data_IF_224553645228
#
_entry.id   IF_224553645228
#
_cell.length_a   1.000
_cell.length_b   1.000
_cell.length_c   1.000
_cell.angle_alpha   90.00
_cell.angle_beta   90.00
_cell.angle_gamma   90.00
#
_symmetry.space_group_name_H-M   'P 1'
#
loop_
_entity.id
_entity.type
_entity.pdbx_description
1 polymer ?
#
# COMPACT_ATOMS: atom_id res chain seq x y z
N UNK A 1 -20.54 -0.34 -7.66
CA UNK A 1 -19.25 -0.81 -6.87
C UNK A 1 -19.07 -0.14 -5.72
N UNK A 2 -18.85 -1.39 -4.35
CA UNK A 2 -18.44 -0.45 -2.90
C UNK A 2 -17.50 -0.04 -2.65
N UNK A 3 -16.82 1.15 -3.22
CA UNK A 3 -15.73 2.09 -3.28
C UNK A 3 -15.26 1.73 -1.84
N UNK A 4 -15.73 1.65 -1.05
CA UNK A 4 -15.14 1.12 0.90
C UNK A 4 -14.73 -0.19 1.04
N UNK A 5 -13.77 -0.45 1.48
CA UNK A 5 -13.21 -1.23 2.01
C UNK A 5 -12.42 -1.34 3.02
N UNK A 6 -13.37 -1.80 4.15
CA UNK A 6 -12.81 -1.56 5.82
C UNK A 6 -11.10 -1.90 5.95
N UNK A 7 -10.24 -1.30 6.80
CA UNK A 7 -9.24 -1.35 7.60
C UNK A 7 -8.83 -2.67 8.05
N UNK A 8 -8.32 -3.59 7.84
CA UNK A 8 -8.26 -4.92 7.97
C UNK A 8 -7.04 -5.14 9.76
N UNK A 9 -6.59 -3.41 10.24
CA UNK A 9 -5.58 -3.25 11.57
C UNK A 9 -5.84 -1.62 12.03
N UNK A 10 -5.47 -1.16 12.94
CA UNK A 10 -5.66 0.32 13.52
C UNK A 10 -4.48 0.70 12.08
N UNK A 11 -3.07 0.37 12.16
CA UNK A 11 -2.36 0.86 11.25
C UNK A 11 -2.53 1.24 9.85
N UNK A 12 -3.05 0.53 9.11
CA UNK A 12 -4.11 0.95 8.03
C UNK A 12 -4.51 1.94 7.97
N UNK A 13 -5.57 1.61 8.84
CA UNK A 13 -6.69 2.53 9.42
C UNK A 13 -6.41 4.14 9.37
N UNK A 14 -4.86 4.09 10.21
CA UNK A 14 -4.29 5.26 10.75
C UNK A 14 -3.89 5.84 9.07
N UNK A 15 -2.86 5.24 8.51
CA UNK A 15 -2.21 5.84 7.52
C UNK A 15 -3.81 6.30 6.72
N UNK A 16 -4.53 5.49 6.05
CA UNK A 16 -5.41 5.64 5.21
C UNK A 16 -6.21 7.24 5.75
N UNK A 17 -6.37 7.42 7.13
CA UNK A 17 -6.95 8.68 7.07
C UNK A 17 -5.66 10.15 6.92
N UNK A 18 -4.53 9.35 7.67
CA UNK A 18 -3.85 10.81 6.79
C UNK A 18 -3.74 10.84 5.83
N UNK A 19 -3.85 9.64 4.77
CA UNK A 19 -3.51 9.84 3.13
C UNK A 19 -4.87 10.92 2.96
N UNK A 20 -5.86 10.57 3.38
CA UNK A 20 -7.05 11.04 2.29
C UNK A 20 -7.27 12.68 2.59
N UNK A 21 -6.97 13.37 4.00
CA UNK A 21 -6.47 14.08 4.10
C UNK A 21 -5.07 15.25 3.66
N UNK A 22 -3.85 14.46 3.11
CA UNK A 22 -3.16 14.91 2.80
C UNK A 22 -2.01 15.14 4.36
N UNK A 23 -2.81 14.81 5.27
CA UNK A 23 -1.85 15.45 6.83
C UNK A 23 -0.70 13.99 6.58
N UNK A 24 0.11 14.51 7.19
CA UNK A 24 1.56 14.02 7.51
C UNK A 24 1.37 12.57 8.07
N UNK A 25 1.93 11.14 7.64
CA UNK A 25 2.17 9.95 8.39
C UNK A 25 1.74 9.84 9.95
N UNK A 26 0.91 9.18 9.96
CA UNK A 26 0.93 9.33 11.46
C UNK A 26 1.56 8.04 11.80
N UNK A 27 2.29 7.88 13.22
CA UNK A 27 2.74 6.52 13.71
C UNK A 27 1.55 5.85 14.52
N UNK A 28 1.37 4.92 15.22
CA UNK A 28 0.43 4.28 16.71
C UNK A 28 1.62 4.33 17.61
N UNK A 29 0.88 5.13 18.55
CA UNK A 29 1.80 5.68 19.71
C UNK A 29 1.91 4.13 20.70
N UNK A 30 2.45 4.24 21.91
CA UNK A 30 2.94 3.55 23.11
C UNK A 30 1.75 2.78 23.46
N UNK A 31 1.78 1.60 23.03
CA UNK A 31 0.85 0.56 23.21
C UNK A 31 -0.19 0.26 21.79
N UNK A 32 0.05 0.72 20.92
CA UNK A 32 -0.26 0.58 19.77
C UNK A 32 -1.83 1.33 19.53
N UNK A 33 -1.77 2.80 20.36
CA UNK A 33 -2.64 3.63 20.22
C UNK A 33 -2.49 5.02 19.18
N UNK A 34 -3.41 5.15 18.49
CA UNK A 34 -3.52 6.05 17.78
C UNK A 34 -3.45 7.39 18.39
N UNK A 35 -2.88 8.91 17.70
CA UNK A 35 -2.51 9.86 18.53
C UNK A 35 -3.80 10.80 18.23
N UNK A 36 -3.93 11.58 18.99
CA UNK A 36 -4.99 12.58 19.04
C UNK A 36 -4.35 13.68 17.59
N UNK A 37 -3.18 13.54 17.53
CA UNK A 37 -2.51 14.51 16.20
C UNK A 37 -3.62 14.09 14.83
N UNK A 38 -3.89 12.96 14.78
CA UNK A 38 -4.84 12.08 13.48
C UNK A 38 -5.81 12.93 13.56
N UNK A 39 -6.70 12.44 14.62
CA UNK A 39 -7.99 13.26 14.70
C UNK A 39 -8.15 15.06 14.18
N UNK A 40 -7.23 15.64 15.45
CA UNK A 40 -7.26 16.95 14.69
C UNK A 40 -6.91 17.15 13.03
N UNK A 41 -5.76 16.36 12.58
CA UNK A 41 -5.40 16.63 11.30
C UNK A 41 -6.31 16.24 10.49
N UNK A 42 -7.36 14.97 10.57
CA UNK A 42 -8.36 15.08 9.80
C UNK A 42 -9.41 16.04 9.93
N UNK A 43 -9.57 16.11 10.67
CA UNK A 43 -10.95 17.29 10.88
C UNK A 43 -10.24 18.55 10.39
N UNK A 44 -9.05 19.20 10.66
CA UNK A 44 -8.85 20.16 9.79
C UNK A 44 -8.47 19.81 7.92
N UNK A 45 -8.18 18.84 7.64
CA UNK A 45 -8.55 18.17 6.17
C UNK A 45 -9.41 18.05 5.31
N UNK A 46 -10.60 17.90 6.18
CA UNK A 46 -11.86 17.57 5.90
C UNK A 46 -12.58 19.51 6.16
N UNK A 47 -12.26 20.83 6.80
CA UNK A 47 -12.57 21.54 7.46
C UNK A 47 -14.19 22.02 8.35
N UNK A 48 -13.76 20.24 9.49
CA UNK A 48 -15.03 19.94 10.47
C UNK A 48 -14.30 20.64 11.18
N UNK A 49 -15.33 21.80 11.87
CA UNK A 49 -14.73 22.26 13.33
C UNK A 49 -15.23 21.29 14.15
N UNK A 50 -13.96 21.00 15.20
CA UNK A 50 -14.41 19.89 16.36
C UNK A 50 -13.83 21.10 17.07
N UNK A 51 -14.24 21.30 18.60
CA UNK A 51 -13.27 20.99 20.25
C UNK A 51 -12.02 20.10 20.21
N UNK A 52 -11.12 20.80 20.12
CA UNK A 52 -9.41 19.64 20.02
C UNK A 52 -9.04 20.26 21.80
N UNK A 53 -9.64 21.09 22.70
CA UNK A 53 -9.66 20.75 23.99
C UNK A 53 -10.11 19.67 24.41
N UNK A 54 -11.23 19.11 24.28
CA UNK A 54 -11.83 17.64 24.36
C UNK A 54 -10.79 16.51 24.62
N UNK A 55 -11.12 15.25 24.92
CA UNK A 55 -10.69 14.16 24.78
C UNK A 55 -10.46 13.42 23.44
N UNK A 56 -10.27 12.51 23.30
CA UNK A 56 -9.97 11.81 21.77
C UNK A 56 -10.95 10.86 21.54
N UNK A 57 -11.99 10.41 22.62
CA UNK A 57 -12.88 10.15 22.20
C UNK A 57 -14.12 10.93 21.69
N UNK A 58 -14.23 12.34 22.35
CA UNK A 58 -15.35 13.01 22.14
C UNK A 58 -14.97 13.93 20.77
N UNK A 59 -13.65 14.00 20.34
CA UNK A 59 -13.00 14.40 19.27
C UNK A 59 -13.73 13.59 18.04
N UNK A 60 -13.25 12.73 18.29
CA UNK A 60 -13.72 11.48 17.51
C UNK A 60 -15.32 11.27 16.79
N UNK A 61 -15.96 11.39 17.90
CA UNK A 61 -17.64 11.30 18.53
C UNK A 61 -17.85 12.91 17.49
N UNK A 62 -17.33 13.78 17.71
CA UNK A 62 -17.78 15.03 16.98
C UNK A 62 -16.82 15.06 15.29
N UNK A 63 -16.45 14.54 14.78
CA UNK A 63 -16.18 14.45 13.67
C UNK A 63 -17.03 13.08 12.92
N UNK A 64 -17.27 12.21 13.60
CA UNK A 64 -18.29 11.26 13.50
C UNK A 64 -19.82 11.42 12.70
N UNK A 65 -20.43 12.28 13.99
CA UNK A 65 -21.51 13.15 13.62
C UNK A 65 -21.37 13.76 12.40
N UNK A 66 -20.48 14.76 12.16
CA UNK A 66 -20.21 15.61 11.20
C UNK A 66 -20.22 15.25 9.94
N UNK A 67 -19.49 13.69 10.09
CA UNK A 67 -19.19 13.12 8.37
C UNK A 67 -20.77 12.15 8.59
N UNK A 68 -21.76 12.19 9.37
CA UNK A 68 -22.68 11.03 9.37
C UNK A 68 -22.81 9.59 9.45
N UNK A 69 -21.95 9.88 10.52
CA UNK A 69 -21.38 8.29 11.02
C UNK A 69 -21.71 7.96 12.59
N UNK A 70 -22.58 6.97 12.76
CA UNK A 70 -23.26 6.57 14.30
C UNK A 70 -21.54 6.42 15.50
N UNK A 71 -21.78 7.07 16.11
CA UNK A 71 -20.71 6.91 17.27
C UNK A 71 -20.99 5.94 18.40
N UNK A 72 -20.93 4.45 18.84
CA UNK A 72 -21.61 3.47 19.38
C UNK A 72 -19.96 3.20 20.81
N UNK A 73 -20.92 2.99 21.93
CA UNK A 73 -19.69 2.58 23.37
C UNK A 73 -18.20 1.59 22.39
N UNK A 74 -18.49 0.78 21.69
CA UNK A 74 -17.61 0.05 20.86
C UNK A 74 -16.56 0.36 19.59
N UNK A 75 -17.10 1.93 19.80
CA UNK A 75 -15.74 2.82 18.81
C UNK A 75 -14.81 3.16 19.78
N UNK A 76 -14.40 3.06 20.87
CA UNK A 76 -13.83 3.63 22.07
C UNK A 76 -13.16 2.57 22.93
N UNK A 77 -12.30 2.40 23.76
CA UNK A 77 -12.03 1.18 24.69
C UNK A 77 -11.37 2.69 26.00
N UNK A 78 -11.58 1.36 27.35
CA UNK A 78 -10.88 2.42 28.22
C UNK A 78 -9.17 3.04 28.10
N UNK A 79 -9.31 4.12 28.86
CA UNK A 79 -7.97 4.58 28.53
C UNK A 79 -8.08 5.76 26.93
N UNK A 80 -8.92 6.24 26.69
CA UNK A 80 -9.51 7.13 25.58
C UNK A 80 -8.96 6.98 24.42
N UNK A 81 -9.00 5.16 23.73
CA UNK A 81 -8.51 4.70 22.40
C UNK A 81 -9.24 4.49 21.75
N UNK A 82 -9.39 4.56 20.61
CA UNK A 82 -10.12 4.52 19.26
C UNK A 82 -9.77 3.30 19.16
N UNK A 83 -10.79 2.31 18.99
CA UNK A 83 -10.82 0.94 18.18
C UNK A 83 -10.81 0.77 16.97
N UNK A 84 -10.25 -0.51 16.03
CA UNK A 84 -10.67 -0.79 15.00
C UNK A 84 -12.15 0.04 13.77
N UNK A 85 -12.61 -0.47 15.14
CA UNK A 85 -14.57 -0.40 14.83
C UNK A 85 -14.83 1.37 14.62
N UNK A 86 -14.15 2.20 15.90
CA UNK A 86 -14.09 3.37 15.84
C UNK A 86 -13.38 4.27 14.14
N UNK A 87 -11.85 3.67 14.41
CA UNK A 87 -11.33 4.18 13.30
C UNK A 87 -11.77 4.12 11.65
N UNK A 88 -12.68 3.02 11.84
CA UNK A 88 -13.42 2.47 10.16
C UNK A 88 -14.28 3.08 9.77
N UNK A 89 -15.08 3.27 11.09
CA UNK A 89 -16.11 4.53 11.16
C UNK A 89 -15.63 6.06 10.39
N UNK A 90 -14.43 6.22 11.11
CA UNK A 90 -14.50 7.64 10.75
C UNK A 90 -13.83 7.03 8.92
N UNK A 91 -12.87 5.83 8.89
CA UNK A 91 -12.11 6.17 7.68
C UNK A 91 -13.21 5.97 6.85
N UNK A 92 -14.70 5.67 6.99
CA UNK A 92 -15.81 5.07 6.08
C UNK A 92 -16.15 6.40 5.51
N UNK A 93 -16.76 7.53 6.56
CA UNK A 93 -17.34 8.92 6.73
C UNK A 93 -16.12 9.70 5.97
N UNK A 94 -15.11 10.01 6.19
CA UNK A 94 -14.03 10.34 5.99
C UNK A 94 -13.88 10.62 4.10
N UNK A 95 -13.95 9.18 3.72
CA UNK A 95 -13.87 8.64 2.55
C UNK A 95 -14.84 9.11 1.54
N UNK A 96 -16.29 9.02 2.19
CA UNK A 96 -17.14 9.19 1.45
C UNK A 96 -17.32 10.73 1.16
N UNK A 97 -16.98 11.56 2.16
CA UNK A 97 -16.91 13.10 2.42
C UNK A 97 -15.86 12.96 1.20
N UNK A 98 -14.66 13.24 1.09
CA UNK A 98 -13.61 13.68 0.26
C UNK A 98 -14.09 13.10 -1.06
N UNK A 99 -14.89 12.10 -1.61
CA UNK A 99 -15.22 11.22 -2.92
C UNK A 99 -16.74 12.29 -3.58
N UNK A 100 -17.29 12.86 -2.21
CA UNK A 100 -18.08 13.84 -2.70
C UNK A 100 -17.31 15.14 -3.11
N UNK A 101 -16.58 15.70 -2.27
CA UNK A 101 -15.94 17.02 -2.47
C UNK A 101 -15.17 17.10 -4.23
N UNK A 102 -14.73 15.99 -4.21
CA UNK A 102 -13.77 15.45 -5.66
C UNK A 102 -14.57 15.89 -6.75
N UNK A 103 -16.58 14.81 -6.92
CA UNK A 103 -17.47 15.28 -8.01
C UNK A 103 -17.97 16.64 -7.85
N UNK A 104 -17.89 17.27 -6.58
CA UNK A 104 -18.38 18.65 -6.93
C UNK A 104 -17.62 19.73 -7.49
N UNK A 105 -15.89 19.18 -7.08
CA UNK A 105 -15.02 20.11 -7.49
C UNK A 105 -14.58 20.13 -8.86
N UNK A 106 -15.23 19.26 -9.37
CA UNK A 106 -14.68 18.61 -10.95
C UNK A 106 -13.29 18.70 -11.43
N UNK A 107 -12.36 18.33 -10.30
CA UNK A 107 -10.92 18.48 -10.18
C UNK A 107 -10.68 17.48 -11.46
N UNK A 108 -9.82 17.19 -12.37
CA UNK A 108 -9.46 16.55 -13.17
C UNK A 108 -8.54 15.23 -12.04
N UNK A 109 -8.21 14.17 -12.04
CA UNK A 109 -7.05 12.99 -11.67
C UNK A 109 -5.96 13.30 -12.23
N UNK A 110 -4.77 14.12 -11.67
CA UNK A 110 -3.65 14.41 -12.11
C UNK A 110 -2.84 15.60 -11.37
N UNK A 111 -3.72 16.36 -11.33
CA UNK A 111 -3.20 17.71 -10.93
C UNK A 111 -2.78 17.67 -9.21
N UNK A 112 -2.29 16.83 -8.50
CA UNK A 112 -2.45 16.85 -7.19
C UNK A 112 -0.99 17.18 -7.15
N UNK A 113 -0.67 17.98 -6.04
CA UNK A 113 0.22 17.89 -5.12
C UNK A 113 1.08 16.42 -4.78
N UNK A 114 2.09 15.71 -5.00
CA UNK A 114 2.85 14.58 -4.52
C UNK A 114 2.54 14.53 -3.14
N UNK A 115 2.33 13.53 -2.24
CA UNK A 115 2.39 13.17 -0.83
C UNK A 115 3.38 13.20 -0.52
N UNK A 116 4.67 12.50 -0.84
CA UNK A 116 6.15 12.64 -0.66
C UNK A 116 6.95 12.75 -1.20
N UNK A 117 8.21 12.83 -0.75
CA UNK A 117 9.19 13.23 -1.68
C UNK A 117 9.68 12.10 -3.00
N UNK A 118 9.27 10.83 -2.63
CA UNK A 118 9.66 9.59 -3.46
C UNK A 118 8.41 9.39 -4.13
N UNK A 119 6.84 10.01 -4.26
CA UNK A 119 6.03 10.03 -5.12
C UNK A 119 6.73 11.10 -6.36
N UNK A 120 6.83 12.38 -5.72
CA UNK A 120 7.54 13.55 -6.28
C UNK A 120 8.46 13.50 -7.44
N UNK A 121 9.41 12.58 -6.79
CA UNK A 121 10.76 12.42 -7.71
C UNK A 121 9.90 11.59 -8.94
N UNK A 122 9.10 9.99 -8.42
CA UNK A 122 9.10 8.93 -9.46
C UNK A 122 7.80 10.26 -10.17
N UNK A 123 7.03 10.62 -9.78
CA UNK A 123 6.35 11.29 -11.12
C UNK A 123 6.97 12.28 -12.09
N UNK A 124 7.63 12.84 -11.30
CA UNK A 124 8.62 13.75 -12.44
C UNK A 124 9.36 13.20 -13.31
N UNK A 125 9.95 11.80 -12.95
CA UNK A 125 10.56 11.33 -13.78
C UNK A 125 10.03 10.45 -14.82
N UNK A 126 8.56 10.08 -14.45
CA UNK A 126 7.68 9.35 -15.76
C UNK A 126 6.97 10.98 -16.47
N UNK A 127 7.05 12.10 -16.23
CA UNK A 127 6.98 13.04 -17.17
C UNK A 127 7.80 12.27 -18.31
N UNK A 128 8.93 12.23 -18.56
CA UNK A 128 10.15 12.59 -19.49
C UNK A 128 10.93 10.79 -19.73
N UNK A 129 9.78 9.87 -19.53
CA UNK A 129 10.26 8.85 -19.39
C UNK A 129 11.40 8.60 -18.88
N UNK A 130 11.88 8.76 -17.86
CA UNK A 130 12.97 8.51 -17.09
C UNK A 130 12.83 7.24 -16.51
N UNK A 131 13.91 6.93 -16.22
CA UNK A 131 13.89 5.37 -15.07
C UNK A 131 13.48 5.98 -13.85
N UNK A 132 12.54 5.03 -12.79
CA UNK A 132 12.49 4.87 -11.21
C UNK A 132 13.51 5.49 -10.61
N UNK A 133 13.50 6.74 -9.80
CA UNK A 133 14.36 7.16 -9.14
C UNK A 133 14.34 6.65 -7.57
N UNK A 134 15.39 6.38 -6.91
CA UNK A 134 15.41 6.22 -5.26
C UNK A 134 16.13 7.82 -4.84
N UNK A 135 15.35 7.48 -3.27
CA UNK A 135 15.95 8.69 -2.68
C UNK A 135 17.60 8.00 -2.32
N UNK A 136 18.89 9.06 -2.56
CA UNK A 136 19.58 8.73 -1.74
C UNK A 136 19.63 9.30 -0.04
N UNK A 137 20.76 8.47 0.41
CA UNK A 137 21.06 8.83 2.24
C UNK A 137 20.34 10.33 2.03
N UNK A 138 19.46 9.79 3.56
CA UNK A 138 18.64 10.52 4.46
C UNK A 138 17.33 11.18 3.46
N UNK A 139 16.88 10.42 2.64
CA UNK A 139 15.45 10.48 2.30
C UNK A 139 15.50 12.17 0.94
N UNK A 140 17.32 11.96 0.34
CA UNK A 140 17.26 13.22 -0.17
C UNK A 140 17.24 12.95 -2.08
N UNK A 141 16.82 13.86 -2.96
CA UNK A 141 16.20 13.43 -3.81
C UNK A 141 17.77 13.32 -4.88
N UNK A 142 17.80 12.79 -5.88
CA UNK A 142 18.79 12.92 -6.57
C UNK A 142 18.89 13.94 -7.10
N UNK A 143 20.70 14.62 -7.60
CA UNK A 143 20.16 15.54 -8.53
C UNK A 143 19.62 15.37 -10.28
N UNK A 144 19.74 13.52 -10.14
CA UNK A 144 19.77 13.11 -12.10
C UNK A 144 18.19 13.07 -12.16
N UNK A 145 16.91 13.16 -11.13
CA UNK A 145 15.60 13.52 -11.40
C UNK A 145 15.44 14.59 -12.63
N UNK A 146 16.38 15.84 -12.20
CA UNK A 146 16.24 17.03 -11.81
C UNK A 146 17.27 17.49 -14.07
N UNK A 147 18.22 16.28 -14.23
CA UNK A 147 18.89 16.25 -15.37
C UNK A 147 18.02 15.68 -16.48
N UNK A 148 17.05 14.33 -15.97
CA UNK A 148 16.47 13.88 -16.94
C UNK A 148 15.46 14.70 -17.33
N UNK A 149 14.59 15.41 -16.37
CA UNK A 149 13.39 16.26 -16.82
C UNK A 149 14.01 17.61 -17.81
N UNK A 150 15.39 17.94 -17.70
CA UNK A 150 15.65 18.84 -18.14
C UNK A 150 15.58 18.81 -19.48
N UNK A 151 16.40 17.32 -19.53
CA UNK A 151 16.79 16.58 -21.01
C UNK A 151 15.24 16.55 -22.09
N UNK A 152 14.57 15.74 -21.17
CA UNK A 152 12.98 15.24 -21.63
C UNK A 152 12.14 16.48 -22.25
N UNK A 153 12.23 17.49 -21.08
CA UNK A 153 12.20 18.95 -21.92
C UNK A 153 12.07 19.56 -22.35
N UNK A 154 13.45 19.37 -22.83
CA UNK A 154 14.34 19.83 -23.79
C UNK A 154 14.39 21.61 -23.16
N UNK A 155 14.48 21.90 -22.19
CA UNK A 155 14.73 23.28 -21.56
C UNK A 155 15.72 24.17 -22.29
N UNK A 156 16.12 23.64 -22.17
CA UNK A 156 18.06 24.03 -22.61
C UNK A 156 18.53 25.28 -21.22
N UNK A 157 18.74 24.23 -20.11
CA UNK A 157 19.06 24.77 -18.86
C UNK A 157 20.80 24.72 -18.48
N UNK A 158 21.72 25.65 -17.80
CA UNK A 158 22.85 25.15 -17.33
C UNK A 158 22.67 23.78 -16.68
N UNK A 159 22.84 22.42 -17.08
CA UNK A 159 22.94 21.48 -15.90
C UNK A 159 24.62 21.38 -15.17
N UNK A 160 25.42 22.27 -15.16
CA UNK A 160 26.30 22.29 -14.32
C UNK A 160 25.76 23.33 -12.95
N UNK A 161 24.66 23.37 -13.28
CA UNK A 161 23.99 24.31 -11.71
C UNK A 161 23.92 23.44 -10.59
N UNK A 162 23.78 24.11 -9.35
CA UNK A 162 23.51 23.12 -8.17
C UNK A 162 22.06 22.53 -8.40
N UNK A 163 21.80 21.56 -7.32
CA UNK A 163 20.22 20.63 -7.66
C UNK A 163 19.49 21.77 -7.32
N UNK A 164 19.62 22.41 -6.08
CA UNK A 164 18.94 23.90 -5.65
C UNK A 164 18.57 24.72 -6.89
N UNK A 165 19.21 24.82 -7.60
CA UNK A 165 19.63 26.23 -8.48
C UNK A 165 19.32 25.83 -9.82
N UNK A 166 19.20 24.04 -10.22
CA UNK A 166 18.66 23.84 -11.60
C UNK A 166 16.76 23.21 -11.25
N UNK A 167 16.48 23.41 -9.84
CA UNK A 167 15.13 23.09 -9.58
C UNK A 167 14.41 24.47 -9.84
N UNK A 168 15.26 25.38 -9.32
CA UNK A 168 14.70 27.00 -9.27
C UNK A 168 14.79 27.50 -11.02
N UNK A 169 15.87 27.42 -11.53
CA UNK A 169 15.78 27.51 -12.90
C UNK A 169 15.30 26.48 -14.10
N UNK A 170 14.24 25.42 -13.39
CA UNK A 170 13.22 24.47 -14.02
C UNK A 170 11.88 25.17 -14.01
N UNK A 171 11.49 25.71 -12.83
CA UNK A 171 10.45 25.89 -12.21
C UNK A 171 10.44 27.78 -12.52
N UNK A 172 11.37 28.37 -12.67
CA UNK A 172 11.05 29.48 -13.76
C UNK A 172 10.89 29.59 -15.01
N UNK A 173 11.46 28.46 -15.46
CA UNK A 173 11.50 28.23 -17.12
C UNK A 173 10.15 27.74 -17.13
N UNK A 174 9.71 27.45 -16.72
CA UNK A 174 7.91 27.25 -16.53
C UNK A 174 6.92 27.96 -16.30
N UNK A 175 7.44 29.27 -15.99
CA UNK A 175 6.60 30.19 -15.62
C UNK A 175 6.40 29.88 -13.98
N UNK A 176 6.85 29.27 -12.78
CA UNK A 176 6.65 29.55 -11.83
C UNK A 176 7.50 30.30 -11.11
N UNK A 177 7.09 30.20 -9.38
CA UNK A 177 8.03 30.75 -8.64
C UNK A 177 9.09 29.99 -7.89
N UNK A 178 9.97 30.38 -7.56
CA UNK A 178 10.49 29.48 -6.20
C UNK A 178 11.34 30.76 -4.88
N UNK A 179 11.10 30.33 -3.92
CA UNK A 179 11.31 30.67 -2.84
C UNK A 179 11.99 29.97 -1.53
N UNK A 180 12.23 30.26 -0.43
CA UNK A 180 12.76 29.59 0.72
C UNK A 180 12.34 28.36 1.61
N UNK A 181 10.47 28.21 0.94
CA UNK A 181 10.31 27.00 1.17
C UNK A 181 10.43 25.75 0.52
N UNK A 182 10.73 26.11 -0.68
CA UNK A 182 11.49 25.24 -1.71
C UNK A 182 12.73 24.55 -1.43
N UNK A 183 13.50 24.53 0.05
CA UNK A 183 14.85 24.04 -0.05
C UNK A 183 15.03 24.18 1.37
N UNK A 184 16.12 23.25 1.87
CA UNK A 184 16.70 23.37 3.11
C UNK A 184 18.19 23.35 3.14
N UNK A 185 18.75 23.18 4.22
CA UNK A 185 20.14 23.56 4.51
C UNK A 185 20.81 22.02 3.79
N UNK A 186 22.15 22.47 3.17
CA UNK A 186 22.65 21.32 2.33
C UNK A 186 21.97 20.47 1.16
N UNK A 187 22.01 21.56 0.10
CA UNK A 187 21.36 21.61 -0.99
C UNK A 187 20.39 20.43 -1.59
N UNK A 188 19.34 20.03 -0.34
CA UNK A 188 18.02 19.66 -0.40
C UNK A 188 16.65 20.11 -0.83
N UNK A 189 16.26 19.86 -1.66
CA UNK A 189 14.89 20.53 -2.33
C UNK A 189 13.94 20.07 -1.30
N UNK A 190 12.85 21.11 -0.89
CA UNK A 190 11.55 20.30 0.12
C UNK A 190 10.74 19.38 -0.63
N UNK A 191 9.78 18.74 0.18
CA UNK A 191 8.21 18.31 -0.60
C UNK A 191 7.63 19.63 -1.31
N UNK A 192 7.32 20.43 -0.91
CA UNK A 192 6.74 21.76 -1.41
C UNK A 192 7.99 22.07 -2.99
N UNK A 193 9.23 21.86 -2.80
CA UNK A 193 10.11 22.49 -3.82
C UNK A 193 9.68 21.65 -4.57
N UNK A 194 9.62 20.32 -4.47
CA UNK A 194 9.66 18.96 -5.95
C UNK A 194 8.49 19.11 -6.24
N UNK A 195 7.33 19.46 -5.50
CA UNK A 195 5.68 20.07 -5.81
C UNK A 195 5.56 21.00 -6.81
N UNK A 196 6.31 22.30 -6.53
CA UNK A 196 6.18 23.11 -7.71
C UNK A 196 7.07 22.97 -8.89
N UNK A 197 8.06 21.57 -9.22
CA UNK A 197 8.88 21.61 -10.15
C UNK A 197 7.93 20.47 -11.01
N UNK A 198 7.17 19.47 -10.30
CA UNK A 198 6.28 18.89 -10.56
C UNK A 198 5.07 18.90 -11.42
N UNK A 199 4.14 20.28 -10.68
CA UNK A 199 3.38 20.53 -11.08
C UNK A 199 3.40 21.74 -12.16
N UNK A 200 4.30 22.44 -12.33
CA UNK A 200 4.79 22.98 -13.48
C UNK A 200 5.19 22.31 -14.28
N UNK A 201 5.59 21.03 -14.25
CA UNK A 201 6.03 20.23 -15.68
C UNK A 201 4.73 19.69 -16.05
N UNK A 202 4.07 19.20 -15.54
CA UNK A 202 2.74 18.49 -15.58
C UNK A 202 1.94 19.19 -16.59
N UNK A 203 1.80 20.89 -16.17
CA UNK A 203 0.73 21.97 -16.94
C UNK A 203 1.60 21.67 -18.23
N UNK A 204 3.31 22.28 -18.42
CA UNK A 204 3.87 22.59 -19.70
C UNK A 204 3.44 21.10 -20.42
N UNK A 205 3.44 20.12 -20.27
CA UNK A 205 2.93 18.67 -20.61
C UNK A 205 2.02 18.53 -21.51
N UNK A 206 0.70 19.24 -20.84
CA UNK A 206 -0.47 19.07 -20.94
C UNK A 206 -0.89 20.42 -22.14
N UNK A 207 -0.09 21.34 -21.73
CA UNK A 207 -0.46 22.41 -22.92
C UNK A 207 -0.03 22.17 -24.57
N UNK A 208 1.26 21.30 -24.53
CA UNK A 208 2.31 20.98 -25.44
C UNK A 208 1.15 19.40 -25.98
N UNK A 209 -0.34 19.47 -25.55
CA UNK A 209 -0.55 18.01 -26.02
C UNK A 209 -0.50 16.99 -25.32
N UNK A 210 0.48 16.72 -24.67
CA UNK A 210 0.98 15.28 -23.57
C UNK A 210 0.05 14.83 -23.00
N UNK A 211 -0.74 13.36 -22.66
CA UNK A 211 -1.15 13.20 -21.95
C UNK A 211 -0.24 12.89 -20.83
N UNK A 212 -0.63 13.47 -19.79
CA UNK A 212 -0.23 13.14 -17.97
C UNK A 212 -0.98 12.53 -17.64
N UNK A 213 -1.07 11.35 -17.52
CA UNK A 213 -2.07 11.09 -17.11
C UNK A 213 -1.57 9.79 -15.98
N UNK A 214 -1.66 9.76 -14.93
CA UNK A 214 -1.01 8.83 -13.66
C UNK A 214 -0.03 8.95 -13.34
N UNK A 215 0.10 8.57 -11.88
CA UNK A 215 2.02 8.60 -11.11
C UNK A 215 2.84 7.69 -12.07
N UNK A 216 2.45 6.69 -12.57
CA UNK A 216 3.28 5.98 -13.50
C UNK A 216 2.75 5.77 -14.91
N UNK A 217 3.56 5.78 -16.04
CA UNK A 217 3.02 5.49 -17.37
C UNK A 217 3.29 4.36 -17.57
N UNK A 218 3.70 3.31 -16.85
CA UNK A 218 3.79 1.71 -17.47
C UNK A 218 3.58 1.08 -15.99
N UNK A 219 2.91 -0.33 -15.95
CA UNK A 219 2.77 -1.23 -15.27
C UNK A 219 4.02 -1.51 -14.19
N UNK A 220 5.52 -2.00 -15.14
CA UNK A 220 6.81 -2.44 -14.79
C UNK A 220 7.07 -1.04 -14.31
N UNK A 221 7.13 0.35 -14.55
CA UNK A 221 7.47 1.31 -13.57
C UNK A 221 6.55 1.89 -12.05
N UNK A 222 5.42 1.23 -12.21
CA UNK A 222 4.59 1.41 -11.18
C UNK A 222 5.17 0.09 -9.98
N UNK A 223 5.43 -1.53 -10.63
CA UNK A 223 5.77 -2.36 -10.05
C UNK A 223 7.78 -2.03 -9.41
N UNK A 224 8.29 -1.70 -10.41
CA UNK A 224 9.83 -1.42 -9.74
C UNK A 224 9.51 -0.24 -8.62
N UNK A 225 8.63 1.04 -8.49
CA UNK A 225 8.35 2.06 -7.60
C UNK A 225 8.06 1.05 -6.19
N UNK A 226 6.84 0.88 -6.31
CA UNK A 226 6.54 -0.25 -5.36
C UNK A 226 7.58 -1.00 -4.72
N UNK A 227 8.15 -2.06 -5.12
CA UNK A 227 9.00 -3.16 -4.96
C UNK A 227 10.45 -2.16 -4.15
N UNK A 228 10.75 -0.91 -4.30
CA UNK A 228 11.78 0.02 -3.53
C UNK A 228 11.11 -0.10 -2.36
N UNK A 229 9.67 0.25 -2.40
CA UNK A 229 8.98 1.15 -1.13
C UNK A 229 9.15 -0.43 -0.48
N UNK A 230 8.96 -1.27 -0.99
CA UNK A 230 8.04 -2.80 0.04
C UNK A 230 9.55 -2.77 0.51
N UNK A 231 10.57 -2.74 -0.02
CA UNK A 231 12.30 -3.09 0.24
C UNK A 231 12.68 -2.67 1.69
N UNK A 232 12.50 -1.27 1.49
CA UNK A 232 12.56 -0.33 2.57
C UNK A 232 12.03 -0.83 4.19
N UNK A 233 10.40 -0.88 4.23
CA UNK A 233 9.61 -1.61 4.97
C UNK A 233 9.51 -3.19 5.52
N UNK A 234 10.56 -3.73 5.39
CA UNK A 234 10.79 -5.17 5.19
C UNK A 234 11.41 -5.58 6.24
N UNK A 235 11.11 -6.38 7.26
CA UNK A 235 12.62 -6.79 8.24
C UNK A 235 13.44 -7.76 7.65
N UNK A 236 14.53 -7.64 7.48
CA UNK A 236 15.14 -8.94 7.33
C UNK A 236 15.26 -10.05 7.73
N UNK A 237 14.71 -10.45 8.94
CA UNK A 237 13.96 -11.53 9.80
C UNK A 237 12.73 -11.22 10.34
N UNK A 238 11.23 -12.47 9.91
CA UNK A 238 10.64 -12.33 10.30
C UNK A 238 10.29 -13.19 11.64
N UNK A 239 10.46 -13.05 12.73
CA UNK A 239 10.36 -13.98 13.82
C UNK A 239 8.72 -14.01 13.86
N UNK A 240 8.16 -15.49 14.14
CA UNK A 240 6.99 -15.37 14.01
C UNK A 240 6.21 -15.57 15.21
N UNK A 241 6.73 -15.05 16.28
CA UNK A 241 6.27 -14.43 17.61
C UNK A 241 6.08 -13.13 17.77
N UNK A 242 7.30 -12.40 17.29
CA UNK A 242 7.48 -11.23 16.88
C UNK A 242 6.02 -10.56 15.98
N UNK A 243 6.60 -10.62 14.65
CA UNK A 243 5.31 -10.80 14.34
C UNK A 243 3.30 -10.50 14.45
N UNK A 244 3.61 -12.33 14.95
CA UNK A 244 1.88 -12.28 15.49
C UNK A 244 1.40 -11.32 17.01
N UNK A 245 2.51 -10.85 17.79
CA UNK A 245 2.07 -9.94 18.65
C UNK A 245 1.86 -8.67 18.30
N UNK A 246 3.28 -8.20 16.87
CA UNK A 246 2.37 -7.01 16.63
C UNK A 246 1.55 -6.52 16.16
N UNK A 247 0.63 -7.85 15.24
CA UNK A 247 -0.46 -7.72 14.07
C UNK A 247 -1.38 -7.81 15.17
N UNK A 248 -1.23 -8.45 16.68
CA UNK A 248 -2.33 -9.01 17.57
C UNK A 248 -2.64 -6.98 18.08
N UNK A 249 -1.65 -6.53 18.72
CA UNK A 249 -1.27 -5.22 19.29
C UNK A 249 -1.64 -4.04 18.28
N UNK A 250 -1.91 -4.22 17.12
CA UNK A 250 -2.69 -3.21 16.08
C UNK A 250 -3.63 -3.89 15.72
N UNK A 251 -5.08 -4.46 16.46
CA UNK A 251 -6.04 -4.67 16.45
C UNK A 251 -5.91 -5.99 14.76
N UNK A 252 -4.90 -6.31 14.39
CA UNK A 252 -5.11 -6.98 12.91
C UNK A 252 -6.40 -8.45 13.06
N UNK A 253 -6.99 -7.67 11.45
CA UNK A 253 -8.16 -9.66 11.73
C UNK A 253 -7.47 -10.65 11.72
N UNK A 254 -5.96 -10.53 11.19
CA UNK A 254 -5.57 -11.78 10.99
C UNK A 254 -4.43 -12.51 11.59
N UNK A 255 -4.25 -11.99 12.82
CA UNK A 255 -2.55 -12.53 13.65
C UNK A 255 -2.79 -13.70 14.31
N UNK A 256 -4.58 -14.24 14.32
CA UNK A 256 -4.54 -15.53 14.75
C UNK A 256 -5.02 -16.12 13.66
N UNK A 257 -4.42 -16.40 12.54
CA UNK A 257 -4.10 -17.32 11.26
C UNK A 257 -2.66 -18.36 11.20
N UNK A 258 -2.83 -19.09 10.74
CA UNK A 258 -1.41 -20.08 10.20
C UNK A 258 -0.66 -19.37 9.23
N UNK A 259 -1.01 -18.41 8.20
CA UNK A 259 -0.58 -17.64 7.19
C UNK A 259 0.10 -16.61 8.06
N UNK A 260 0.35 -16.77 8.73
CA UNK A 260 0.62 -15.07 9.37
C UNK A 260 2.18 -14.11 8.70
N UNK A 261 2.98 -15.04 7.79
CA UNK A 261 3.99 -14.48 7.09
C UNK A 261 2.88 -13.51 6.48
N UNK A 262 2.28 -14.20 5.15
CA UNK A 262 1.35 -13.50 4.65
C UNK A 262 0.75 -12.18 4.90
N UNK A 263 0.35 -12.14 5.98
CA UNK A 263 -0.09 -10.95 6.86
C UNK A 263 0.31 -9.91 7.13
N UNK A 264 1.66 -10.67 7.63
CA UNK A 264 2.46 -9.78 8.09
C UNK A 264 3.04 -9.09 6.94
N UNK A 265 3.26 -9.91 5.63
CA UNK A 265 3.98 -8.87 4.77
C UNK A 265 2.91 -8.09 4.24
N UNK A 266 1.28 -7.75 4.50
CA UNK A 266 0.65 -6.52 4.21
C UNK A 266 0.42 -5.41 5.01
N UNK A 267 0.68 -6.20 6.47
CA UNK A 267 0.91 -5.40 7.83
C UNK A 267 1.84 -4.57 7.82
N UNK A 268 3.21 -4.83 6.92
CA UNK A 268 4.16 -3.62 7.12
C UNK A 268 4.41 -2.99 5.43
N UNK A 269 3.95 -3.93 4.57
CA UNK A 269 3.86 -2.83 3.24
C UNK A 269 3.04 -2.00 3.04
N UNK A 270 1.66 -2.33 3.20
CA UNK A 270 0.53 -1.55 2.88
C UNK A 270 0.44 0.04 3.66
N UNK A 271 1.00 -0.10 4.42
CA UNK A 271 1.49 1.82 5.12
C UNK A 271 2.41 2.63 4.39
N UNK A 272 3.39 1.95 4.74
CA UNK A 272 4.52 2.41 3.60
C UNK A 272 3.90 2.61 1.88
N UNK A 273 3.26 1.82 1.18
CA UNK A 273 2.46 2.20 0.09
C UNK A 273 1.43 3.03 0.09
N UNK A 274 0.46 3.16 0.45
CA UNK A 274 -0.34 4.15 1.00
C UNK A 274 0.69 5.52 1.54
N UNK A 275 0.97 5.37 2.34
CA UNK A 275 1.73 6.90 3.22
C UNK A 275 2.82 7.74 1.52
N UNK A 276 2.82 6.56 0.91
CA UNK A 276 4.04 6.90 -0.44
C UNK A 276 3.05 7.50 -1.55
N UNK A 277 2.71 6.75 -2.14
CA UNK A 277 1.60 7.00 -3.35
C UNK A 277 0.15 6.85 -2.79
N UNK A 278 -0.53 6.93 -1.98
CA UNK A 278 -1.64 6.82 -1.65
C UNK A 278 -2.50 5.46 -2.59
N UNK A 279 -3.27 5.55 -2.87
CA UNK A 279 -4.06 4.34 -3.12
C UNK A 279 -4.64 3.94 -2.26
N UNK A 280 -4.78 2.60 -2.29
CA UNK A 280 -5.48 1.23 -1.02
C UNK A 280 -5.99 0.00 -1.63
N UNK A 281 -6.36 -0.54 -0.73
CA UNK A 281 -7.45 -1.81 -1.17
C UNK A 281 -8.49 -1.47 -2.02
N UNK A 282 -9.27 -2.64 -3.04
CA UNK A 282 -10.27 -1.99 -3.67
C UNK A 282 -10.84 -4.03 -3.46
N UNK A 283 -12.04 -3.35 -4.37
CA UNK A 283 -12.43 -5.35 -4.68
C UNK A 283 -13.36 -5.59 -5.08
N UNK A 284 -13.17 -6.41 -5.83
CA UNK A 284 -14.40 -7.16 -7.47
C UNK A 284 -14.93 -8.47 -6.85
N UNK A 285 -16.17 -8.47 -7.02
CA UNK A 285 -17.28 -9.02 -6.84
C UNK A 285 -17.10 -9.06 -4.79
N UNK A 286 -16.65 -9.80 -4.42
CA UNK A 286 -16.59 -10.10 -2.83
C UNK A 286 -15.33 -10.53 -2.32
N UNK A 287 -14.22 -10.27 -3.39
CA UNK A 287 -12.56 -10.08 -2.82
C UNK A 287 -12.03 -9.05 -2.71
N UNK A 288 -11.15 -8.35 -1.98
CA UNK A 288 -10.19 -8.12 -1.22
C UNK A 288 -9.33 -7.80 -2.15
N UNK A 289 -8.46 -7.16 -3.16
CA UNK A 289 -7.38 -6.81 -3.56
C UNK A 289 -6.37 -6.01 -2.63
N UNK A 290 -5.05 -6.48 -1.91
CA UNK A 290 -4.37 -5.45 -1.14
C UNK A 290 -4.46 -3.97 -1.22
N UNK A 291 -3.96 -3.77 -2.67
CA UNK A 291 -3.32 -2.56 -3.14
C UNK A 291 -4.07 -2.24 -4.47
N UNK A 292 -4.44 -1.48 -4.75
CA UNK A 292 -4.58 -0.60 -5.94
C UNK A 292 -4.53 1.36 -5.82
N UNK A 293 -3.42 1.31 -6.63
CA UNK A 293 -2.75 2.76 -7.33
C UNK A 293 -3.43 3.14 -8.95
N UNK A 294 -2.28 3.10 -9.69
CA UNK A 294 -3.19 2.82 -11.35
C UNK A 294 -3.62 1.89 -11.87
N UNK A 295 -2.75 0.40 -11.66
CA UNK A 295 -3.13 -0.95 -11.46
C UNK A 295 -3.54 -1.46 -10.06
N UNK A 296 -4.14 -2.89 -10.04
CA UNK A 296 -4.58 -3.34 -8.96
C UNK A 296 -3.42 -4.24 -8.61
N UNK A 297 -2.97 -4.09 -7.70
CA UNK A 297 -1.92 -5.39 -6.77
C UNK A 297 -2.71 -6.00 -5.51
N UNK A 298 -2.31 -7.31 -5.79
CA UNK A 298 -2.41 -8.42 -4.56
C UNK A 298 -0.96 -9.20 -3.74
N UNK A 299 -0.54 -8.73 -2.72
CA UNK A 299 0.23 -9.11 -1.99
C UNK A 299 0.34 -10.52 -1.99
N UNK A 300 1.79 -11.52 -1.56
CA UNK A 300 1.79 -12.61 -1.57
C UNK A 300 3.12 -12.81 -1.14
N UNK A 301 3.01 -13.74 -0.15
CA UNK A 301 4.16 -14.34 0.40
C UNK A 301 4.18 -15.38 -0.06
N UNK A 302 5.29 -16.26 -0.76
CA UNK A 302 5.98 -17.20 -1.69
C UNK A 302 7.28 -18.28 -0.43
N UNK A 303 6.70 -18.84 -0.33
CA UNK A 303 8.20 -19.74 0.70
C UNK A 303 8.74 -20.72 -0.73
N UNK A 304 10.07 -21.10 -0.25
CA UNK A 304 10.97 -22.12 -0.89
C UNK A 304 10.04 -23.39 -0.90
N UNK A 305 9.42 -23.93 0.18
CA UNK A 305 9.22 -25.04 0.03
C UNK A 305 7.50 -25.27 -0.81
N UNK A 306 7.48 -24.29 -1.65
CA UNK A 306 6.35 -24.45 -2.45
C UNK A 306 6.47 -24.11 -3.95
N UNK A 307 5.93 -24.31 -4.80
CA UNK A 307 6.24 -24.03 -6.16
C UNK A 307 5.05 -23.32 -6.75
N UNK A 308 4.44 -22.94 -6.39
CA UNK A 308 3.25 -22.14 -6.68
C UNK A 308 2.74 -21.15 -5.78
N UNK A 309 1.94 -20.01 -5.82
CA UNK A 309 1.42 -19.25 -5.44
C UNK A 309 -0.30 -19.36 -5.10
N UNK A 310 -0.55 -19.36 -4.68
CA UNK A 310 -2.46 -19.57 -4.67
C UNK A 310 -2.73 -18.13 -4.83
N UNK A 311 -3.01 -18.01 -5.80
CA UNK A 311 -3.77 -16.04 -6.19
C UNK A 311 -5.46 -15.62 -5.42
N UNK A 312 -5.96 -15.09 -5.59
CA UNK A 312 -7.45 -14.62 -5.79
C UNK A 312 -8.58 -15.72 -6.10
N UNK A 313 -9.76 -15.50 -6.06
CA UNK A 313 -10.63 -16.50 -6.69
C UNK A 313 -10.90 -15.91 -8.40
N UNK A 314 -10.91 -16.95 -9.14
CA UNK A 314 -10.93 -17.06 -10.19
C UNK A 314 -12.09 -15.56 -10.77
N UNK A 315 -13.33 -15.78 -10.62
CA UNK A 315 -14.61 -14.44 -10.83
C UNK A 315 -13.54 -13.03 -10.63
N UNK A 316 -13.22 -13.60 -9.58
CA UNK A 316 -13.06 -11.53 -8.72
C UNK A 316 -11.87 -11.01 -9.99
N UNK A 317 -10.86 -12.28 -10.08
CA UNK A 317 -9.67 -11.98 -11.51
C UNK A 317 -10.05 -11.75 -12.68
N UNK A 318 -11.21 -12.67 -13.17
CA UNK A 318 -11.45 -12.05 -14.34
C UNK A 318 -12.41 -10.37 -14.37
N UNK A 319 -13.07 -10.51 -13.40
CA UNK A 319 -13.65 -9.20 -13.06
C UNK A 319 -12.84 -7.77 -13.07
N UNK A 320 -11.90 -8.10 -12.91
CA UNK A 320 -10.71 -7.19 -12.50
C UNK A 320 -10.06 -6.63 -13.78
N UNK A 321 -9.76 -7.86 -14.50
CA UNK A 321 -9.05 -7.82 -15.53
C UNK A 321 -10.04 -7.05 -16.55
N UNK A 322 -11.17 -7.10 -16.46
CA UNK A 322 -12.35 -6.66 -17.42
C UNK A 322 -12.45 -4.93 -17.26
N UNK A 323 -11.57 -4.63 -15.91
CA UNK A 323 -11.64 -3.10 -15.67
C UNK A 323 -10.48 -2.13 -15.81
N UNK A 324 -9.27 -3.09 -15.81
CA UNK A 324 -7.79 -2.90 -15.28
C UNK A 324 -7.32 -4.21 -15.30
N UNK A 325 -5.93 -4.16 -15.41
CA UNK A 325 -4.29 -4.78 -15.22
C UNK A 325 -4.95 -5.41 -13.71
N UNK A 326 -4.14 -6.75 -14.11
CA UNK A 326 -3.92 -7.05 -12.66
C UNK A 326 -2.60 -7.58 -12.00
N UNK A 327 -1.83 -7.00 -10.59
CA UNK A 327 -0.78 -7.57 -10.74
C UNK A 327 -0.36 -8.42 -9.33
N UNK A 328 0.82 -9.00 -9.16
CA UNK A 328 0.99 -9.66 -8.16
C UNK A 328 2.44 -9.28 -7.10
N UNK A 329 2.54 -8.57 -6.30
CA UNK A 329 3.45 -8.32 -5.89
C UNK A 329 4.20 -9.79 -4.91
N UNK A 330 4.67 -10.08 -5.11
CA UNK A 330 5.38 -11.76 -4.42
C UNK A 330 6.92 -11.18 -3.51
N UNK A 331 6.43 -11.92 -1.81
CA UNK A 331 7.63 -11.51 -1.17
C UNK A 331 7.79 -13.36 -1.28
N UNK A 332 9.16 -13.47 -1.70
CA UNK A 332 9.45 -14.85 -1.78
C UNK A 332 11.02 -15.20 -0.54
N UNK A 333 11.01 -16.06 0.25
CA UNK A 333 11.78 -16.32 1.19
C UNK A 333 12.08 -17.36 1.42
N UNK A 334 12.40 -18.37 3.22
CA UNK A 334 13.33 -19.17 3.19
C UNK A 334 12.22 -19.07 4.39
N UNK A 335 11.80 -20.42 4.73
CA UNK A 335 10.74 -20.65 5.92
C UNK A 335 11.50 -21.63 6.84
N UNK A 336 11.40 -20.86 8.12
CA UNK A 336 12.10 -22.07 9.28
C UNK A 336 10.75 -23.28 9.43
N UNK A 337 11.08 -24.40 9.82
CA UNK A 337 10.15 -25.19 10.35
C UNK A 337 9.67 -25.08 11.92
N UNK A 338 9.01 -24.98 12.25
CA UNK A 338 8.84 -25.04 14.11
C UNK A 338 8.88 -26.68 14.35
N UNK A 339 9.37 -26.62 15.28
CA UNK A 339 9.66 -28.01 16.35
C UNK A 339 8.65 -28.54 16.63
N UNK A 340 7.38 -27.51 16.72
CA UNK A 340 6.30 -27.22 17.71
C UNK A 340 5.67 -26.72 18.93
N UNK A 341 6.91 -25.97 19.43
CA UNK A 341 7.42 -25.02 20.54
C UNK A 341 6.39 -23.73 19.77
N UNK A 342 6.09 -23.23 18.75
CA UNK A 342 5.62 -21.92 18.28
C UNK A 342 4.41 -22.46 18.03
N UNK A 343 3.82 -23.45 17.53
CA UNK A 343 2.60 -24.09 17.47
C UNK A 343 1.87 -24.34 18.72
N UNK A 344 2.75 -24.26 19.96
CA UNK A 344 1.72 -24.58 21.25
C UNK A 344 1.97 -23.37 21.75
N UNK A 345 3.03 -22.30 21.91
CA UNK A 345 2.59 -21.11 21.51
C UNK A 345 1.90 -20.32 21.44
N UNK A 346 1.27 -20.49 20.31
CA UNK A 346 0.31 -19.83 19.51
C UNK A 346 -0.89 -19.91 19.74
N UNK A 347 -1.20 -21.46 19.89
CA UNK A 347 -2.30 -21.73 20.44
C UNK A 347 -2.34 -21.15 21.73
N UNK A 348 -1.40 -20.91 22.78
CA UNK A 348 -1.84 -20.43 24.16
C UNK A 348 -1.79 -19.36 24.23
N UNK A 349 -1.45 -18.24 23.31
CA UNK A 349 -1.08 -16.85 23.01
C UNK A 349 -3.13 -16.31 22.52
N UNK A 350 -3.24 -17.19 20.88
CA UNK A 350 -4.92 -17.36 20.79
C UNK A 350 -5.87 -17.14 21.90
N UNK A 351 -6.01 -18.50 22.49
CA UNK A 351 -6.75 -18.60 24.18
C UNK A 351 -6.85 -17.69 25.02
N UNK A 352 -5.48 -16.68 25.51
CA UNK A 352 -5.03 -15.74 26.25
C UNK A 352 -5.89 -14.72 25.75
N UNK A 353 -5.64 -14.07 24.45
CA UNK A 353 -6.76 -13.17 23.51
C UNK A 353 -7.95 -13.34 23.58
N UNK A 354 -8.76 -14.27 23.77
CA UNK A 354 -10.18 -14.74 23.73
C UNK A 354 -10.55 -15.48 22.38
N UNK A 355 -9.57 -16.25 21.73
CA UNK A 355 -9.90 -17.14 20.16
C UNK A 355 -9.77 -18.46 21.02
N UNK A 356 -10.60 -19.92 21.13
CA UNK A 356 -10.85 -20.60 21.39
C UNK A 356 -10.50 -21.06 20.10
N UNK A 357 -10.13 -22.66 19.90
CA UNK A 357 -10.41 -23.12 18.89
C UNK A 357 -11.95 -23.96 19.10
N UNK A 358 -12.81 -23.90 17.74
CA UNK A 358 -13.75 -24.65 17.54
C UNK A 358 -13.45 -25.93 17.60
N UNK A 359 -14.61 -26.62 18.35
CA UNK A 359 -14.63 -28.41 19.71
C UNK A 359 -14.49 -28.88 17.48
N UNK A 360 -13.84 -30.12 17.55
CA UNK A 360 -13.61 -30.83 16.29
C UNK A 360 -14.23 -32.23 16.56
N UNK A 361 -15.34 -32.43 15.72
CA UNK A 361 -15.75 -34.19 16.38
C UNK A 361 -14.47 -35.31 16.03
N UNK A 362 -13.55 -35.30 14.95
CA UNK A 362 -12.51 -35.64 14.73
C UNK A 362 -11.26 -35.53 14.53
N UNK A 363 -10.25 -35.89 15.07
CA UNK A 363 -8.56 -35.57 15.19
C UNK A 363 -8.52 -35.50 13.90
N UNK A 364 -7.96 -34.26 13.04
CA UNK A 364 -7.51 -33.62 11.79
C UNK A 364 -6.57 -34.65 11.20
N UNK A 365 -7.08 -35.91 9.61
CA UNK A 365 -6.33 -36.09 9.24
C UNK A 365 -5.29 -35.71 8.89
N UNK A 366 -4.15 -34.58 8.74
CA UNK A 366 -3.25 -33.98 8.54
C UNK A 366 -2.84 -33.14 9.71
N UNK A 367 -1.53 -33.48 10.52
CA UNK A 367 -0.88 -31.82 10.89
C UNK A 367 -0.13 -31.51 10.32
N UNK A 368 -0.61 -29.99 10.11
CA UNK A 368 0.03 -29.23 9.74
C UNK A 368 1.51 -28.59 10.15
N UNK A 369 2.40 -28.88 9.69
CA UNK A 369 3.37 -27.84 10.03
C UNK A 369 3.90 -26.22 10.50
N UNK A 370 3.79 -26.11 11.05
CA UNK A 370 3.82 -24.35 11.46
C UNK A 370 5.19 -24.17 11.28
N UNK A 371 5.14 -22.40 10.70
CA UNK A 371 6.20 -22.07 10.20
C UNK A 371 6.69 -21.08 11.54
N UNK A 372 7.86 -21.24 11.98
CA UNK A 372 8.18 -20.14 13.31
C UNK A 372 9.23 -18.81 12.77
N UNK A 373 9.57 -18.77 11.65
CA UNK A 373 10.17 -17.58 10.85
C UNK A 373 10.13 -17.90 9.70
N UNK A 374 10.49 -16.61 8.73
CA UNK A 374 10.44 -16.16 7.51
C UNK A 374 11.20 -15.09 7.11
N UNK A 375 12.50 -15.96 6.38
CA UNK A 375 13.09 -15.29 5.71
C UNK A 375 13.30 -14.34 4.63
N UNK A 376 12.85 -13.13 4.00
CA UNK A 376 13.01 -12.40 3.11
C UNK A 376 14.35 -12.57 1.88
N UNK A 377 13.97 -12.95 0.82
CA UNK A 377 15.26 -13.02 -0.01
C UNK A 377 14.90 -12.07 -1.20
N UNK A 378 13.64 -11.78 -1.70
CA UNK A 378 13.78 -11.35 -2.82
C UNK A 378 11.72 -11.36 -2.68
N UNK A 379 11.88 -10.03 -4.10
CA UNK A 379 10.51 -9.47 -4.17
C UNK A 379 10.44 -9.40 -5.65
N UNK A 380 9.33 -10.32 -6.19
CA UNK A 380 8.84 -10.11 -7.99
C UNK A 380 7.63 -9.43 -7.57
N UNK A 381 7.14 -9.06 -9.43
CA UNK A 381 6.36 -8.69 -9.23
C UNK A 381 5.91 -9.26 -10.86
N UNK A 382 4.56 -9.66 -11.14
CA UNK A 382 4.00 -10.52 -11.94
C UNK A 382 2.88 -9.03 -12.14
N UNK A 383 1.96 -9.41 -13.79
CA UNK A 383 1.74 -8.52 -14.29
C UNK A 383 0.81 -8.87 -15.16
N UNK A 384 -0.67 -9.08 -15.53
CA UNK A 384 -1.36 -9.22 -16.68
C UNK A 384 -2.29 -8.03 -17.15
N UNK A 385 -2.10 -7.45 -18.08
CA UNK A 385 -2.75 -6.60 -18.73
C UNK A 385 -3.96 -6.84 -18.82
N UNK A 386 -4.51 -7.83 -19.10
CA UNK A 386 -6.16 -7.92 -19.47
C UNK A 386 -6.38 -9.51 -19.24
N UNK A 387 -7.26 -10.09 -20.28
CA UNK A 387 -7.79 -11.06 -19.86
C UNK A 387 -7.34 -12.09 -20.76
N UNK A 388 -6.76 -11.66 -22.24
CA UNK A 388 -5.91 -12.37 -22.75
C UNK A 388 -4.44 -12.81 -22.38
N UNK A 389 -4.11 -12.23 -21.80
CA UNK A 389 -3.16 -12.10 -21.33
C UNK A 389 -2.99 -13.01 -20.37
N UNK A 390 -3.43 -13.13 -19.47
CA UNK A 390 -4.19 -14.17 -18.21
C UNK A 390 -4.29 -15.74 -19.09
N UNK A 391 -5.36 -15.53 -20.08
CA UNK A 391 -5.49 -16.99 -20.76
C UNK A 391 -4.55 -17.13 -21.91
N UNK A 392 -3.56 -16.24 -22.07
CA UNK A 392 -2.14 -16.90 -22.79
C UNK A 392 -1.59 -17.98 -21.57
N UNK A 393 -1.15 -17.11 -20.26
CA UNK A 393 -0.53 -17.75 -19.36
C UNK A 393 -1.34 -19.04 -18.67
N UNK A 394 -2.55 -19.40 -19.16
CA UNK A 394 -2.59 -20.13 -18.73
C UNK A 394 -2.64 -21.48 -19.78
N UNK A 395 -2.16 -21.05 -20.95
CA UNK A 395 -2.16 -22.31 -22.25
C UNK A 395 -0.92 -22.32 -22.02
N UNK A 396 -0.05 -21.80 -21.27
CA UNK A 396 1.58 -21.85 -21.32
C UNK A 396 1.67 -22.84 -20.36
N UNK A 397 0.43 -22.78 -19.05
CA UNK A 397 0.66 -23.31 -17.66
C UNK A 397 1.81 -22.96 -17.17
N UNK A 398 2.01 -21.10 -17.66
CA UNK A 398 2.48 -20.43 -16.17
C UNK A 398 1.22 -19.96 -14.68
N UNK A 399 -0.05 -19.82 -15.72
CA UNK A 399 -1.34 -20.33 -14.38
C UNK A 399 -1.85 -21.57 -14.53
N UNK A 400 -2.72 -22.03 -13.34
CA UNK A 400 -3.50 -23.06 -13.37
C UNK A 400 -4.59 -22.56 -12.46
N UNK A 401 -5.70 -23.70 -12.78
CA UNK A 401 -7.01 -23.24 -11.90
C UNK A 401 -6.69 -24.15 -10.85
N UNK A 402 -7.07 -24.13 -9.63
CA UNK A 402 -7.13 -24.52 -8.26
C UNK A 402 -8.34 -24.84 -7.57
N UNK A 403 -9.21 -26.30 -7.58
CA UNK A 403 -10.11 -26.36 -7.01
C UNK A 403 -10.10 -26.45 -5.81
N UNK A 404 -10.75 -26.19 -5.04
CA UNK A 404 -11.01 -25.82 -3.18
C UNK A 404 -11.80 -26.97 -2.39
N UNK A 405 -12.27 -27.77 -3.08
CA UNK A 405 -13.67 -28.36 -2.62
C UNK A 405 -14.70 -28.20 -2.12
N UNK A 406 -14.73 -28.13 -0.91
CA UNK A 406 -16.26 -27.59 -0.19
C UNK A 406 -16.09 -27.09 0.78
N UNK A 407 -17.46 -26.11 0.84
CA UNK A 407 -17.53 -25.01 2.21
C UNK A 407 -18.02 -26.51 3.35
N UNK A 408 -17.76 -25.20 4.42
CA UNK A 408 -18.47 -26.39 5.78
C UNK A 408 -20.28 -26.55 5.95
N UNK A 409 -20.45 -25.48 4.45
CA UNK A 409 -22.15 -25.76 4.41
C UNK A 409 -22.63 -26.96 3.43
N UNK A 410 -21.17 -27.69 2.59
CA UNK A 410 -21.54 -28.45 1.83
C UNK A 410 -21.52 -27.91 0.20
N UNK A 411 -21.20 -26.20 0.20
CA UNK A 411 -21.37 -25.80 -1.13
C UNK A 411 -20.09 -25.65 -1.95
N UNK A 412 -20.02 -25.98 -3.21
CA UNK A 412 -18.92 -25.87 -3.45
C UNK A 412 -18.14 -24.60 -3.25
N UNK A 413 -16.77 -24.31 -2.97
CA UNK A 413 -16.10 -23.14 -2.75
C UNK A 413 -15.52 -22.86 -4.27
N UNK A 414 -15.28 -21.61 -4.42
CA UNK A 414 -15.14 -20.89 -6.07
C UNK A 414 -13.54 -21.46 -5.87
N UNK A 415 -13.50 -21.53 -7.04
CA UNK A 415 -11.74 -21.73 -8.15
C UNK A 415 -11.22 -20.81 -7.63
N UNK A 416 -9.64 -20.83 -7.71
CA UNK A 416 -9.00 -19.98 -7.30
C UNK A 416 -7.85 -20.12 -8.79
N UNK A 417 -7.09 -19.57 -9.18
CA UNK A 417 -6.02 -19.31 -10.06
C UNK A 417 -4.59 -20.14 -9.12
N UNK A 418 -3.42 -20.50 -9.50
CA UNK A 418 -2.06 -20.57 -9.34
C UNK A 418 -1.15 -20.05 -10.14
N UNK A 419 -0.09 -19.34 -9.66
CA UNK A 419 1.04 -18.83 -10.36
C UNK A 419 2.20 -20.15 -10.12
N UNK A 420 2.28 -20.36 -11.32
CA UNK A 420 3.81 -21.33 -11.32
C UNK A 420 5.29 -20.26 -10.98
N UNK A 421 5.68 -19.98 -9.97
CA UNK A 421 6.66 -18.73 -9.45
C UNK A 421 7.63 -18.82 -10.73
N UNK A 422 8.01 -19.98 -10.60
CA UNK A 422 9.56 -21.13 -11.25
C UNK A 422 9.13 -20.55 -12.79
N UNK A 423 8.24 -21.03 -13.72
CA UNK A 423 8.05 -21.01 -14.87
C UNK A 423 7.61 -19.26 -15.29
N UNK A 424 6.72 -18.72 -14.20
CA UNK A 424 6.89 -17.07 -14.49
C UNK A 424 8.11 -16.36 -15.01
N UNK A 425 8.88 -16.36 -14.18
CA UNK A 425 10.34 -15.82 -13.99
C UNK A 425 10.89 -15.88 -15.43
N UNK A 426 11.45 -14.52 -15.71
CA UNK A 426 11.84 -14.27 -17.10
C UNK A 426 11.32 -14.06 -18.27
N UNK A 427 9.62 -14.15 -17.85
CA UNK A 427 8.81 -14.43 -19.37
C UNK A 427 7.71 -12.61 -19.21
N UNK A 428 7.24 -12.34 -20.06
CA UNK A 428 6.68 -11.10 -20.22
C UNK A 428 6.18 -11.05 -19.27
N UNK A 429 5.16 -11.31 -18.55
CA UNK A 429 4.25 -11.58 -17.35
C UNK A 429 5.23 -10.57 -15.96
N UNK A 430 6.98 -11.22 -15.92
CA UNK A 430 7.47 -10.95 -14.97
C UNK A 430 8.04 -9.52 -15.16
N UNK A 431 7.37 -8.38 -14.62
CA UNK A 431 7.82 -7.13 -14.60
C UNK A 431 8.52 -6.39 -14.29
N UNK A 432 9.02 -7.00 -12.67
CA UNK A 432 9.90 -6.31 -11.82
C UNK A 432 10.58 -7.51 -11.09
N UNK A 433 11.87 -7.01 -11.17
CA UNK A 433 12.41 -7.86 -9.35
C UNK A 433 13.12 -7.04 -8.19
N UNK A 434 13.52 -7.46 -7.35
CA UNK A 434 14.17 -6.69 -6.60
C UNK A 434 15.29 -7.74 -5.30
N UNK A 435 16.13 -7.80 -5.72
CA UNK A 435 17.35 -8.77 -4.20
C UNK A 435 16.91 -7.94 -3.30
N UNK A 436 16.73 -8.57 -1.78
CA UNK A 436 17.03 -8.44 -0.86
C UNK A 436 18.14 -8.88 -0.04
N UNK A 437 18.54 -7.71 0.64
CA UNK A 437 20.16 -7.86 1.33
C UNK A 437 19.54 -9.21 1.93
N UNK A 438 20.81 -10.29 2.45
CA UNK A 438 20.86 -11.62 2.92
C UNK A 438 20.74 -10.45 4.78
N UNK A 439 20.53 -11.53 5.61
CA UNK A 439 20.45 -10.55 7.06
C UNK A 439 21.80 -11.63 7.58
#
# INVERSE_FOLDING_TARGET
MNDFVEAQDKLEAVTRLSALTGSPPETLGPGSKERKSLLVNLALGLTISVDTTADKPEVARQIAARLGMAWTPDCWSTGQTITLVGLNRLLSGAHREVSRRRKLAGVPTGQQPARSKLEAVTRISSLTDGPPQTLGPGSKERKSVLLDLEAGLNAGLDTSLSKTDLARALVEHLGGTWDDTCWSAGQTITLEGLNRVLLRAEERLRDGGGSATGVFDTPTKEAQALLAVIAESLPSHMDGRTCVEEMHATESRHWAQDEWAGFYFEHVALPDLVNTFGGGPTSFENTVFDYSLTEVWDLKCHSDSSSEAILNARGAIETCLTARGFGLLVLEGTTQVDDGSFREWQRDFRKANGRSPAPRAHPPAFKRKSKASFLPTRLDAFYFADTAALESALDLGIVSIMSQGKQADGSARKSKYKLHTEKAKGTWIHVAELSLPSA
#
